data_IF_537282322856
#
_entry.id   IF_537282322856
#
_cell.length_a   1.000
_cell.length_b   1.000
_cell.length_c   1.000
_cell.angle_alpha   90.00
_cell.angle_beta   90.00
_cell.angle_gamma   90.00
#
_symmetry.space_group_name_H-M   'P 1'
#
loop_
_entity.id
_entity.type
_entity.pdbx_description
1 polymer ?
#
# COMPACT_ATOMS: atom_id res chain seq x y z
N UNK A 1 81.74 75.36 -9.24
CA UNK A 1 81.53 74.27 -9.98
C UNK A 1 82.19 72.79 -9.34
N UNK A 2 81.94 72.16 -8.72
CA UNK A 2 80.74 71.46 -8.79
C UNK A 2 79.82 70.83 -7.47
N UNK A 3 79.23 70.83 -7.72
CA UNK A 3 78.18 70.96 -6.09
C UNK A 3 76.70 70.13 -6.52
N UNK A 4 76.73 69.08 -7.97
CA UNK A 4 75.38 68.73 -8.21
C UNK A 4 75.78 67.43 -8.97
N UNK A 5 75.94 66.27 -7.46
CA UNK A 5 75.60 64.79 -8.11
C UNK A 5 75.52 63.94 -7.03
N UNK A 6 75.16 64.76 -6.08
CA UNK A 6 74.53 63.05 -4.62
C UNK A 6 72.74 63.26 -4.65
N UNK A 7 72.88 63.94 -5.54
CA UNK A 7 70.68 63.80 -4.94
C UNK A 7 70.09 63.07 -5.78
N UNK A 8 71.08 62.94 -7.19
CA UNK A 8 70.39 62.10 -8.03
C UNK A 8 70.50 60.45 -8.17
N UNK A 9 71.14 60.46 -7.74
CA UNK A 9 71.82 58.93 -6.96
C UNK A 9 71.31 58.19 -5.66
N UNK A 10 70.70 59.22 -4.87
CA UNK A 10 69.64 58.74 -3.91
C UNK A 10 68.34 58.45 -4.24
N UNK A 11 67.79 59.61 -5.39
CA UNK A 11 66.26 59.19 -5.96
C UNK A 11 66.23 58.32 -6.85
N UNK A 12 66.89 57.56 -7.00
CA UNK A 12 67.15 56.36 -8.05
C UNK A 12 67.29 55.26 -7.12
N UNK A 13 67.85 55.06 -5.53
CA UNK A 13 67.27 54.29 -4.60
C UNK A 13 66.48 53.94 -3.97
N UNK A 14 65.31 55.04 -3.88
CA UNK A 14 64.23 55.19 -3.71
C UNK A 14 63.44 54.65 -4.79
N UNK A 15 63.33 55.01 -5.67
CA UNK A 15 62.59 54.40 -7.06
C UNK A 15 62.90 53.30 -7.31
N UNK A 16 63.57 52.38 -7.72
CA UNK A 16 64.41 51.01 -7.08
C UNK A 16 63.73 50.10 -6.04
N UNK A 17 63.39 50.55 -4.84
CA UNK A 17 62.88 50.11 -3.81
C UNK A 17 61.28 49.68 -4.04
N UNK A 18 60.49 50.30 -4.59
CA UNK A 18 58.79 50.05 -4.84
C UNK A 18 58.97 49.57 -5.76
N UNK A 19 60.27 48.87 -6.59
CA UNK A 19 59.50 47.68 -7.86
C UNK A 19 59.87 46.44 -6.84
N UNK A 20 58.90 46.17 -5.78
CA UNK A 20 58.58 44.71 -5.31
C UNK A 20 58.24 44.02 -6.55
N UNK A 21 58.77 43.92 -7.59
CA UNK A 21 58.45 43.04 -8.47
C UNK A 21 57.78 41.76 -7.73
N UNK A 22 56.80 41.21 -8.41
CA UNK A 22 55.85 39.90 -7.81
C UNK A 22 57.38 38.86 -7.51
N UNK A 23 57.47 38.26 -6.54
CA UNK A 23 58.48 36.96 -6.98
C UNK A 23 57.34 36.09 -7.31
N UNK A 24 58.36 35.05 -8.42
CA UNK A 24 57.69 34.05 -9.52
C UNK A 24 57.05 32.79 -8.45
N UNK A 25 57.60 32.93 -7.30
CA UNK A 25 56.55 32.07 -6.22
C UNK A 25 55.47 32.85 -5.65
N UNK A 26 55.11 33.84 -5.76
CA UNK A 26 53.96 34.35 -4.94
C UNK A 26 52.71 34.31 -6.34
N UNK A 27 53.58 34.57 -7.48
CA UNK A 27 52.29 33.96 -8.47
C UNK A 27 52.19 32.36 -8.81
N UNK A 28 52.79 31.69 -8.54
CA UNK A 28 52.42 29.98 -8.89
C UNK A 28 51.16 30.40 -7.86
N UNK A 29 51.68 30.63 -6.57
CA UNK A 29 50.26 29.92 -5.73
C UNK A 29 49.04 31.11 -5.87
N UNK A 30 48.82 31.87 -5.97
CA UNK A 30 47.25 33.02 -6.62
C UNK A 30 47.23 31.86 -7.92
N UNK A 31 48.06 32.08 -8.92
CA UNK A 31 47.60 30.89 -9.71
C UNK A 31 47.02 29.38 -9.75
N UNK A 32 47.61 28.78 -8.81
CA UNK A 32 47.25 27.35 -8.40
C UNK A 32 46.00 27.36 -8.03
N UNK A 33 45.77 28.53 -6.76
CA UNK A 33 44.47 28.46 -5.95
C UNK A 33 43.12 28.84 -6.91
N UNK A 34 43.63 29.78 -7.62
CA UNK A 34 42.34 30.36 -8.85
C UNK A 34 41.95 29.31 -9.85
N UNK A 35 42.99 28.53 -10.37
CA UNK A 35 42.63 27.60 -11.35
C UNK A 35 42.19 26.25 -10.33
N UNK A 36 42.16 25.82 -9.12
CA UNK A 36 42.03 25.20 -8.27
C UNK A 36 40.32 25.57 -7.99
N UNK A 37 40.01 26.62 -7.78
CA UNK A 37 38.94 27.02 -7.49
C UNK A 37 37.96 27.46 -8.61
N UNK A 38 38.36 27.61 -9.62
CA UNK A 38 37.49 27.64 -11.35
C UNK A 38 37.21 26.13 -11.25
N UNK A 39 38.24 25.51 -11.91
CA UNK A 39 38.01 23.96 -11.84
C UNK A 39 36.98 22.80 -10.79
N UNK A 40 37.00 23.39 -8.96
CA UNK A 40 36.42 22.91 -8.52
C UNK A 40 34.88 23.43 -8.85
N UNK A 41 34.85 24.72 -9.06
CA UNK A 41 32.93 25.81 -9.33
C UNK A 41 32.63 25.06 -10.76
N UNK A 42 33.39 24.34 -11.13
CA UNK A 42 32.92 24.49 -12.85
C UNK A 42 32.20 22.62 -12.61
N UNK A 43 33.07 21.57 -11.94
CA UNK A 43 32.48 20.63 -11.15
C UNK A 43 31.16 20.77 -10.33
N UNK A 44 31.27 21.69 -9.28
CA UNK A 44 29.98 21.86 -8.89
C UNK A 44 28.93 22.31 -9.24
N UNK A 45 29.27 23.30 -10.49
CA UNK A 45 27.99 23.58 -10.87
C UNK A 45 27.28 22.96 -12.10
N UNK A 46 27.97 21.22 -13.07
CA UNK A 46 27.46 20.50 -13.18
C UNK A 46 26.85 19.24 -12.41
N UNK A 47 27.35 18.63 -11.40
CA UNK A 47 27.16 18.12 -10.34
C UNK A 47 25.57 18.64 -10.15
N UNK A 48 25.60 19.84 -9.29
CA UNK A 48 24.43 20.84 -8.54
C UNK A 48 23.12 20.57 -10.04
N UNK A 49 23.71 21.26 -11.18
CA UNK A 49 22.37 20.92 -12.41
C UNK A 49 21.93 19.64 -12.49
N UNK A 50 22.80 18.67 -12.34
CA UNK A 50 22.43 17.47 -12.63
C UNK A 50 21.50 16.89 -11.34
N UNK A 51 21.91 16.79 -10.18
CA UNK A 51 20.85 16.37 -8.83
C UNK A 51 19.88 17.91 -8.51
N UNK A 52 19.93 18.89 -9.34
CA UNK A 52 18.31 20.09 -9.19
C UNK A 52 17.58 19.00 -10.24
N UNK A 53 18.25 18.61 -11.27
CA UNK A 53 16.89 18.23 -12.04
C UNK A 53 16.58 16.68 -11.84
N UNK A 54 17.45 16.29 -11.57
CA UNK A 54 16.90 14.82 -10.16
C UNK A 54 15.89 15.27 -9.35
N UNK A 55 16.18 16.45 -8.67
CA UNK A 55 15.16 16.88 -7.37
C UNK A 55 13.46 16.96 -8.01
N UNK A 56 13.78 17.71 -9.22
CA UNK A 56 12.83 18.02 -9.94
C UNK A 56 11.75 17.13 -10.62
N UNK A 57 12.78 15.74 -11.39
CA UNK A 57 12.17 14.47 -11.62
C UNK A 57 11.77 13.61 -10.59
N UNK A 58 12.03 13.52 -9.79
CA UNK A 58 11.41 12.78 -8.44
C UNK A 58 10.43 13.42 -7.93
N UNK A 59 10.01 14.99 -7.95
CA UNK A 59 8.49 15.62 -7.24
C UNK A 59 7.65 15.53 -8.49
N UNK A 60 8.08 15.82 -9.66
CA UNK A 60 6.68 15.45 -10.42
C UNK A 60 6.43 14.01 -10.52
N UNK A 61 7.09 12.78 -10.22
CA UNK A 61 7.56 11.22 -10.24
C UNK A 61 6.21 11.28 -9.13
N UNK A 62 6.73 12.07 -7.54
CA UNK A 62 6.11 11.86 -6.79
C UNK A 62 4.74 12.36 -6.85
N UNK A 63 4.28 13.60 -7.37
CA UNK A 63 2.90 14.29 -7.46
C UNK A 63 2.46 13.19 -8.24
N UNK A 64 2.84 12.53 -9.48
CA UNK A 64 2.08 11.42 -10.08
C UNK A 64 1.35 10.15 -9.43
N UNK A 65 2.40 9.51 -8.36
CA UNK A 65 1.95 8.42 -7.89
C UNK A 65 1.31 9.30 -7.02
N UNK A 66 1.31 10.34 -6.29
CA UNK A 66 -0.20 10.82 -5.38
C UNK A 66 -1.43 10.63 -5.86
N UNK A 67 -1.20 11.34 -7.34
CA UNK A 67 -2.65 11.55 -8.14
C UNK A 67 -2.83 9.90 -8.46
N UNK A 68 -1.90 9.09 -8.33
CA UNK A 68 -2.71 7.87 -8.91
C UNK A 68 -3.13 7.14 -7.35
N UNK A 69 -2.32 7.06 -6.67
CA UNK A 69 -2.77 6.73 -5.63
C UNK A 69 -4.71 6.62 -5.46
N UNK A 70 -4.70 8.19 -5.23
CA UNK A 70 -5.84 9.13 -4.72
C UNK A 70 -7.26 8.55 -6.02
N UNK A 71 -6.77 8.44 -7.41
CA UNK A 71 -7.20 7.45 -8.65
C UNK A 71 -8.09 6.06 -7.88
N UNK A 72 -6.84 5.43 -7.29
CA UNK A 72 -7.55 4.45 -6.93
C UNK A 72 -7.93 4.39 -5.56
N UNK A 73 -8.15 4.93 -4.25
CA UNK A 73 -9.03 5.49 -3.87
C UNK A 73 -10.15 5.42 -4.13
N UNK A 74 -10.40 6.06 -4.72
CA UNK A 74 -11.52 6.81 -5.65
C UNK A 74 -12.07 5.61 -6.47
N UNK A 75 -11.61 4.84 -6.96
CA UNK A 75 -12.05 3.80 -7.61
C UNK A 75 -12.38 1.90 -6.66
N UNK A 76 -11.82 2.48 -5.46
CA UNK A 76 -11.88 1.43 -4.06
C UNK A 76 -13.00 2.22 -3.85
N UNK A 77 -13.56 2.80 -3.37
CA UNK A 77 -14.66 3.26 -2.70
C UNK A 77 -15.94 3.00 -4.13
N UNK A 78 -15.56 3.09 -5.12
CA UNK A 78 -16.92 3.11 -6.71
C UNK A 78 -16.94 1.68 -6.66
N UNK A 79 -15.86 0.67 -6.46
CA UNK A 79 -16.03 -1.00 -6.11
C UNK A 79 -16.97 -1.30 -4.90
N UNK A 80 -16.53 -0.67 -3.86
CA UNK A 80 -16.77 -0.37 -2.89
C UNK A 80 -18.53 -0.98 -2.82
N UNK A 81 -18.89 0.36 -2.90
CA UNK A 81 -20.43 0.92 -3.47
C UNK A 81 -21.07 -0.07 -4.65
N UNK A 82 -20.20 -0.24 -5.60
CA UNK A 82 -20.52 -1.35 -6.48
C UNK A 82 -21.14 -2.51 -5.96
N UNK A 83 -20.30 -3.34 -5.23
CA UNK A 83 -20.35 -4.31 -4.48
C UNK A 83 -21.67 -4.22 -3.21
N UNK A 84 -21.91 -3.35 -2.64
CA UNK A 84 -22.63 -3.30 -1.89
C UNK A 84 -24.01 -3.29 -2.33
N UNK A 85 -24.23 -2.86 -3.29
CA UNK A 85 -25.48 -2.66 -4.00
C UNK A 85 -25.63 -3.90 -4.86
N UNK A 86 -25.19 -4.98 -4.69
CA UNK A 86 -25.56 -6.37 -4.85
C UNK A 86 -26.66 -7.08 -4.41
N UNK A 87 -27.33 -7.73 -4.51
CA UNK A 87 -28.12 -8.75 -3.97
C UNK A 87 -27.58 -9.84 -3.36
N UNK A 88 -26.51 -10.12 -2.39
CA UNK A 88 -26.41 -11.15 -1.59
C UNK A 88 -27.29 -11.62 -0.82
N UNK A 89 -28.12 -11.39 0.24
CA UNK A 89 -28.66 -11.26 0.79
C UNK A 89 -29.92 -12.48 -0.05
N UNK A 90 -30.72 -11.56 -1.00
CA UNK A 90 -31.83 -12.58 -1.74
C UNK A 90 -31.00 -13.90 -2.23
N UNK A 91 -29.91 -13.64 -3.19
CA UNK A 91 -29.41 -14.44 -3.89
C UNK A 91 -29.03 -15.96 -2.68
N UNK A 92 -28.67 -15.75 -1.53
CA UNK A 92 -28.08 -16.97 -0.56
C UNK A 92 -29.12 -16.86 0.19
N UNK A 93 -30.22 -16.78 0.31
CA UNK A 93 -31.46 -16.67 1.02
C UNK A 93 -32.04 -18.16 -0.05
N UNK A 94 -32.31 -17.67 -1.12
CA UNK A 94 -32.73 -18.55 -2.60
C UNK A 94 -32.13 -20.10 -2.51
N UNK A 95 -30.69 -19.85 -2.94
CA UNK A 95 -29.72 -20.61 -2.86
C UNK A 95 -29.55 -21.57 -1.62
N UNK A 96 -29.76 -21.20 -0.40
CA UNK A 96 -30.10 -21.75 0.66
C UNK A 96 -31.43 -22.60 0.76
N UNK A 97 -32.36 -21.95 0.69
CA UNK A 97 -33.58 -22.37 0.85
C UNK A 97 -33.60 -23.40 -0.33
N UNK A 98 -33.11 -23.63 -1.49
CA UNK A 98 -33.38 -25.04 -2.57
C UNK A 98 -32.22 -25.62 -1.81
N UNK A 99 -30.68 -25.61 -1.38
CA UNK A 99 -30.29 -26.75 -1.32
C UNK A 99 -30.84 -27.13 0.63
N UNK A 100 -31.37 -26.65 0.85
CA UNK A 100 -32.19 -27.03 2.35
C UNK A 100 -33.22 -27.90 2.13
N UNK A 101 -34.19 -27.65 1.23
CA UNK A 101 -35.27 -28.47 0.14
C UNK A 101 -34.54 -29.81 -0.45
N UNK A 102 -33.35 -30.11 -0.66
CA UNK A 102 -32.96 -31.01 -1.29
C UNK A 102 -32.60 -31.91 -0.11
N UNK A 103 -31.84 -31.50 0.45
CA UNK A 103 -30.77 -31.74 2.12
C UNK A 103 -32.42 -32.55 2.56
N UNK A 104 -33.28 -32.01 3.08
CA UNK A 104 -34.41 -32.36 3.50
C UNK A 104 -35.41 -33.22 2.79
N UNK A 105 -34.92 -33.43 1.50
CA UNK A 105 -35.64 -34.39 0.62
C UNK A 105 -34.85 -35.91 0.53
N UNK A 106 -33.65 -35.68 0.69
CA UNK A 106 -32.35 -36.73 0.96
C UNK A 106 -32.73 -37.15 1.95
N UNK A 107 -32.76 -36.43 3.10
CA UNK A 107 -32.74 -37.25 4.56
C UNK A 107 -34.82 -37.71 4.79
N UNK A 108 -35.07 -37.41 4.37
CA UNK A 108 -36.42 -37.91 4.43
C UNK A 108 -36.32 -39.65 3.76
N UNK A 109 -35.67 -39.96 2.29
CA UNK A 109 -35.36 -41.08 1.85
C UNK A 109 -34.68 -41.73 2.27
N UNK A 110 -33.73 -41.20 2.96
CA UNK A 110 -32.35 -42.25 3.61
C UNK A 110 -33.09 -43.09 4.56
N UNK A 111 -32.51 -44.15 5.11
CA UNK A 111 -33.38 -45.59 5.30
C UNK A 111 -33.18 -45.15 6.90
N UNK A 112 -33.80 -45.68 8.16
CA UNK A 112 -33.76 -45.66 9.40
C UNK A 112 -32.63 -46.41 9.99
N UNK A 113 -31.83 -47.03 9.17
CA UNK A 113 -30.62 -48.02 9.60
C UNK A 113 -29.34 -46.51 9.81
N UNK A 114 -29.34 -45.96 8.64
CA UNK A 114 -28.53 -45.03 8.34
C UNK A 114 -28.52 -43.98 9.31
N UNK A 115 -29.37 -42.93 10.24
CA UNK A 115 -28.66 -42.05 11.20
C UNK A 115 -28.08 -42.00 11.89
N UNK A 116 -27.01 -43.16 11.81
CA UNK A 116 -25.90 -43.23 12.49
C UNK A 116 -24.75 -42.21 11.76
N UNK A 117 -25.20 -42.59 10.87
CA UNK A 117 -24.17 -42.15 9.55
C UNK A 117 -24.01 -40.48 9.34
N UNK A 118 -25.58 -39.76 9.56
CA UNK A 118 -25.84 -38.33 8.86
C UNK A 118 -25.16 -37.59 9.89
N UNK A 119 -24.30 -36.98 8.87
CA UNK A 119 -23.28 -36.05 9.62
C UNK A 119 -23.63 -34.51 8.96
N UNK A 120 -23.47 -33.06 9.90
CA UNK A 120 -23.72 -32.25 9.23
C UNK A 120 -22.57 -31.44 8.17
N UNK A 121 -21.52 -32.19 8.88
CA UNK A 121 -20.46 -31.70 7.85
C UNK A 121 -20.25 -32.75 6.11
N UNK A 122 -21.10 -34.02 6.24
CA UNK A 122 -21.24 -34.70 4.99
C UNK A 122 -22.50 -33.93 4.44
N UNK A 123 -23.46 -33.66 4.97
CA UNK A 123 -24.52 -32.95 4.24
C UNK A 123 -24.54 -31.93 3.54
N UNK A 124 -23.12 -30.56 4.24
CA UNK A 124 -22.90 -29.36 3.71
C UNK A 124 -21.70 -30.20 2.34
N UNK A 125 -21.28 -31.32 2.21
CA UNK A 125 -20.43 -31.74 1.40
C UNK A 125 -21.11 -31.76 0.12
N UNK A 126 -22.55 -32.88 0.40
CA UNK A 126 -23.24 -32.96 -0.55
C UNK A 126 -24.30 -31.93 -1.20
N UNK A 127 -24.68 -30.86 -0.20
CA UNK A 127 -25.33 -30.05 -0.69
C UNK A 127 -25.20 -28.56 -0.17
N UNK A 128 -23.99 -27.88 -0.60
CA UNK A 128 -23.14 -26.68 -0.26
C UNK A 128 -24.33 -25.36 -0.63
N UNK A 129 -24.13 -24.99 0.80
CA UNK A 129 -24.82 -23.83 1.10
C UNK A 129 -23.98 -22.80 -0.31
N UNK A 130 -24.33 -21.48 0.10
CA UNK A 130 -24.06 -20.12 -0.65
C UNK A 130 -22.97 -19.75 0.01
N UNK A 131 -22.01 -19.50 -0.65
CA UNK A 131 -20.40 -19.48 -0.57
C UNK A 131 -20.22 -18.07 0.57
N UNK A 132 -21.49 -17.04 0.51
CA UNK A 132 -21.24 -15.62 0.07
C UNK A 132 -22.00 -15.73 2.51
N UNK A 133 -22.31 -16.31 3.07
CA UNK A 133 -22.61 -16.23 3.77
C UNK A 133 -21.49 -17.00 4.98
N UNK A 134 -22.01 -16.69 6.06
CA UNK A 134 -20.84 -17.41 7.04
C UNK A 134 -20.68 -18.94 7.43
N UNK A 135 -19.81 -19.13 7.38
CA UNK A 135 -19.64 -21.25 7.53
C UNK A 135 -20.39 -21.22 8.26
N UNK A 136 -20.32 -20.64 9.87
CA UNK A 136 -21.16 -21.06 10.82
C UNK A 136 -22.41 -20.89 11.05
N UNK A 137 -22.89 -19.93 10.21
CA UNK A 137 -24.09 -19.39 9.86
C UNK A 137 -25.01 -20.88 9.23
N UNK A 138 -24.21 -21.10 8.16
CA UNK A 138 -24.74 -22.32 7.25
C UNK A 138 -24.88 -23.46 8.13
N UNK A 139 -23.39 -23.63 8.85
CA UNK A 139 -23.51 -25.32 9.42
C UNK A 139 -24.73 -25.28 10.71
N UNK A 140 -25.60 -23.85 11.48
CA UNK A 140 -26.39 -23.91 12.25
C UNK A 140 -27.77 -24.64 11.89
N UNK A 141 -27.45 -23.91 10.34
CA UNK A 141 -28.59 -23.73 9.78
C UNK A 141 -29.11 -25.70 9.35
N UNK A 142 -28.17 -26.10 9.11
CA UNK A 142 -28.07 -27.51 8.59
C UNK A 142 -27.93 -28.43 9.25
N UNK A 143 -27.48 -28.00 10.98
CA UNK A 143 -27.28 -28.92 12.17
C UNK A 143 -28.86 -28.71 12.07
N UNK A 144 -29.75 -27.76 12.74
CA UNK A 144 -31.18 -27.37 13.02
C UNK A 144 -32.33 -28.36 12.41
N UNK A 145 -32.05 -28.91 10.53
CA UNK A 145 -32.61 -29.35 9.55
C UNK A 145 -32.27 -30.72 10.15
N UNK A 146 -30.98 -31.58 10.32
CA UNK A 146 -30.59 -32.66 11.04
C UNK A 146 -31.35 -32.92 12.30
N UNK A 147 -30.95 -32.34 13.16
CA UNK A 147 -31.98 -32.63 14.79
C UNK A 147 -33.37 -32.65 14.26
N UNK A 148 -33.74 -31.63 14.20
CA UNK A 148 -35.65 -31.44 13.40
C UNK A 148 -35.66 -32.90 12.43
N UNK A 149 -34.68 -33.68 11.76
CA UNK A 149 -35.45 -34.60 11.29
C UNK A 149 -35.07 -36.58 12.27
N UNK A 150 -34.04 -36.35 12.82
CA UNK A 150 -33.61 -36.94 14.03
C UNK A 150 -34.60 -37.07 14.74
N UNK A 151 -34.82 -36.05 15.47
CA UNK A 151 -36.44 -35.92 16.51
C UNK A 151 -37.54 -36.43 15.71
N UNK A 152 -38.35 -35.97 14.74
CA UNK A 152 -39.30 -36.64 14.46
C UNK A 152 -39.13 -37.71 14.16
N UNK A 153 -37.93 -38.43 13.72
CA UNK A 153 -38.17 -40.03 13.55
C UNK A 153 -37.77 -40.65 14.81
N UNK A 154 -37.56 -39.96 16.13
CA UNK A 154 -37.21 -40.74 17.21
C UNK A 154 -38.66 -40.44 17.65
N UNK A 155 -39.61 -39.45 18.11
CA UNK A 155 -40.92 -39.24 17.66
C UNK A 155 -41.75 -40.17 17.53
N UNK A 156 -41.40 -40.70 15.91
CA UNK A 156 -41.86 -41.66 15.01
C UNK A 156 -42.49 -43.33 15.92
N UNK A 157 -40.75 -43.45 15.92
CA UNK A 157 -40.34 -44.62 17.15
C UNK A 157 -40.84 -44.88 18.12
N UNK A 158 -41.30 -43.94 18.93
CA UNK A 158 -41.98 -43.70 20.24
C UNK A 158 -43.11 -43.97 19.57
N UNK A 159 -44.27 -43.33 19.16
CA UNK A 159 -45.50 -43.66 18.73
C UNK A 159 -45.80 -45.10 17.97
N UNK A 160 -44.65 -45.95 17.43
CA UNK A 160 -44.54 -47.39 16.87
C UNK A 160 -44.65 -48.28 18.09
N UNK A 161 -43.77 -47.73 19.04
CA UNK A 161 -43.84 -48.76 20.13
C UNK A 161 -44.16 -48.30 21.24
N UNK A 162 -45.32 -47.23 21.31
CA UNK A 162 -46.07 -46.78 22.35
C UNK A 162 -47.56 -48.02 22.63
N UNK A 163 -47.54 -49.29 23.65
CA UNK A 163 -48.56 -50.06 23.55
C UNK A 163 -49.86 -49.32 22.96
N UNK A 164 -50.64 -50.21 22.66
CA UNK A 164 -51.99 -49.75 22.12
C UNK A 164 -52.91 -49.89 23.46
N UNK A 165 -53.15 -48.48 23.73
CA UNK A 165 -54.48 -48.81 24.32
C UNK A 165 -55.60 -49.53 24.14
N UNK A 166 -56.19 -50.22 25.46
CA UNK A 166 -57.10 -51.69 25.24
C UNK A 166 -58.61 -50.97 24.52
N UNK A 167 -58.61 -49.75 24.62
CA UNK A 167 -60.03 -49.25 23.75
C UNK A 167 -59.51 -49.03 22.62
N UNK A 168 -58.56 -48.54 22.20
CA UNK A 168 -58.79 -48.43 20.35
C UNK A 168 -58.16 -49.45 19.75
N UNK A 169 -57.38 -50.67 20.60
CA UNK A 169 -57.44 -52.11 19.97
C UNK A 169 -58.98 -52.64 20.04
N UNK A 170 -60.16 -52.33 20.62
CA UNK A 170 -61.60 -52.73 20.81
C UNK A 170 -61.88 -52.16 19.46
N UNK A 171 -61.55 -51.03 19.03
CA UNK A 171 -62.50 -50.24 18.06
C UNK A 171 -61.42 -50.60 16.73
N UNK A 172 -60.66 -50.97 16.47
CA UNK A 172 -60.12 -51.91 15.43
C UNK A 172 -60.61 -52.85 15.41
N UNK A 173 -60.65 -53.40 16.07
CA UNK A 173 -61.04 -54.98 16.03
C UNK A 173 -62.78 -54.79 15.54
N UNK A 174 -63.50 -53.77 15.95
CA UNK A 174 -64.82 -53.57 15.10
C UNK A 174 -65.13 -53.14 14.09
N UNK A 175 -64.23 -52.38 13.15
CA UNK A 175 -64.46 -51.47 12.28
C UNK A 175 -63.42 -52.51 10.80
N UNK A 176 -62.87 -53.76 11.33
CA UNK A 176 -62.66 -55.08 10.10
C UNK A 176 -61.57 -53.54 9.29
N UNK A 177 -61.03 -52.62 9.63
CA UNK A 177 -60.15 -52.14 8.61
C UNK A 177 -58.46 -53.10 9.35
N UNK A 178 -57.70 -53.24 7.90
CA UNK A 178 -56.39 -54.11 7.99
C UNK A 178 -55.39 -52.94 8.58
N UNK A 179 -54.57 -53.72 9.35
CA UNK A 179 -53.90 -53.19 10.18
C UNK A 179 -52.65 -52.38 8.71
N UNK A 180 -52.70 -51.01 8.48
CA UNK A 180 -51.21 -50.53 7.87
C UNK A 180 -51.98 -49.61 6.54
N UNK A 181 -53.28 -49.21 6.73
CA UNK A 181 -53.88 -48.22 5.54
C UNK A 181 -52.68 -46.81 5.70
N UNK A 182 -52.46 -46.57 6.88
CA UNK A 182 -51.58 -45.15 6.97
C UNK A 182 -50.65 -45.43 6.48
N UNK A 183 -49.70 -46.78 6.89
CA UNK A 183 -48.48 -46.68 6.28
C UNK A 183 -48.56 -46.62 5.04
N UNK A 184 -49.46 -47.57 4.32
CA UNK A 184 -49.24 -47.12 3.04
C UNK A 184 -49.95 -45.66 2.21
N UNK A 185 -50.93 -44.93 2.53
CA UNK A 185 -51.24 -43.72 2.44
C UNK A 185 -49.87 -42.99 2.36
N UNK A 186 -49.29 -43.02 3.55
CA UNK A 186 -47.63 -42.14 3.71
C UNK A 186 -46.75 -42.26 3.43
N UNK A 187 -46.39 -43.60 2.70
CA UNK A 187 -45.61 -43.91 1.33
C UNK A 187 -45.77 -43.25 0.25
N UNK A 188 -47.34 -43.48 -0.20
CA UNK A 188 -47.98 -42.93 -1.59
C UNK A 188 -47.84 -41.34 -1.68
N UNK A 189 -47.36 -40.50 -0.80
CA UNK A 189 -47.44 -39.39 -1.07
C UNK A 189 -46.06 -38.87 -1.77
N UNK A 190 -45.10 -39.88 -2.56
CA UNK A 190 -44.28 -39.49 -3.16
C UNK A 190 -44.01 -38.04 -3.46
N UNK A 191 -43.53 -36.81 -2.81
CA UNK A 191 -43.50 -35.93 -3.52
C UNK A 191 -43.54 -35.42 -4.93
N UNK A 192 -44.18 -35.14 -5.89
CA UNK A 192 -44.46 -34.64 -6.88
C UNK A 192 -43.07 -34.05 -7.45
N UNK A 193 -42.33 -34.14 -8.43
CA UNK A 193 -41.03 -33.09 -8.66
C UNK A 193 -41.17 -32.10 -8.95
N UNK A 194 -41.05 -31.43 -8.19
CA UNK A 194 -41.14 -30.14 -8.68
C UNK A 194 -40.66 -29.29 -9.68
N UNK A 195 -41.76 -28.77 -10.39
CA UNK A 195 -40.90 -28.18 -12.12
C UNK A 195 -40.52 -27.06 -11.51
N UNK A 196 -38.89 -26.60 -12.03
CA UNK A 196 -38.41 -25.81 -11.28
C UNK A 196 -38.67 -24.55 -12.32
N UNK A 197 -38.89 -23.00 -11.54
CA UNK A 197 -39.13 -21.77 -12.02
C UNK A 197 -38.28 -21.70 -12.73
N UNK A 198 -38.14 -21.72 -13.88
CA UNK A 198 -37.16 -21.26 -14.91
C UNK A 198 -37.15 -19.98 -15.11
N UNK A 199 -37.34 -18.78 -14.73
CA UNK A 199 -37.05 -17.67 -14.33
C UNK A 199 -36.52 -17.28 -12.89
N UNK A 200 -37.10 -17.88 -11.70
CA UNK A 200 -35.87 -17.82 -11.05
C UNK A 200 -34.51 -17.92 -10.94
N UNK A 201 -34.59 -19.52 -11.77
CA UNK A 201 -32.95 -19.85 -11.72
C UNK A 201 -32.25 -19.05 -12.86
N UNK A 202 -32.57 -18.43 -13.66
CA UNK A 202 -32.35 -17.17 -14.61
C UNK A 202 -31.79 -16.06 -14.11
N UNK A 203 -33.13 -15.44 -12.75
CA UNK A 203 -33.00 -14.31 -11.96
C UNK A 203 -31.90 -14.68 -11.11
N UNK A 204 -31.30 -15.88 -10.94
CA UNK A 204 -30.11 -15.97 -9.75
C UNK A 204 -29.24 -16.12 -10.24
N UNK A 205 -28.36 -16.73 -11.63
CA UNK A 205 -27.64 -16.49 -12.12
C UNK A 205 -27.03 -15.76 -12.61
N UNK A 206 -28.16 -14.59 -13.32
CA UNK A 206 -27.36 -13.39 -13.70
C UNK A 206 -27.15 -12.58 -12.83
N UNK A 207 -27.47 -12.98 -11.27
CA UNK A 207 -27.07 -12.13 -10.72
C UNK A 207 -26.02 -12.55 -9.91
N UNK A 208 -25.57 -13.95 -9.97
CA UNK A 208 -24.09 -14.41 -9.61
C UNK A 208 -23.76 -13.89 -10.27
N UNK A 209 -23.40 -14.05 -11.98
CA UNK A 209 -22.64 -13.36 -12.86
C UNK A 209 -22.16 -12.14 -12.65
N UNK A 210 -23.31 -11.25 -12.15
CA UNK A 210 -22.64 -10.17 -11.87
C UNK A 210 -21.83 -10.03 -10.60
N UNK A 211 -22.26 -10.23 -9.98
CA UNK A 211 -21.25 -10.87 -8.07
C UNK A 211 -19.76 -11.25 -8.57
N UNK A 212 -19.79 -12.15 -9.46
CA UNK A 212 -18.39 -12.49 -10.34
C UNK A 212 -17.92 -11.50 -10.97
N UNK A 213 -18.61 -10.82 -11.69
CA UNK A 213 -18.13 -9.29 -12.52
C UNK A 213 -17.46 -8.67 -11.38
N UNK A 214 -18.00 -8.01 -10.50
CA UNK A 214 -17.55 -7.08 -9.72
C UNK A 214 -16.93 -7.73 -8.97
N UNK A 215 -16.19 -8.76 -8.28
CA UNK A 215 -15.17 -9.49 -7.68
C UNK A 215 -13.92 -9.83 -8.35
N UNK A 216 -14.38 -9.78 -9.99
CA UNK A 216 -12.89 -10.27 -11.00
C UNK A 216 -12.44 -8.61 -11.02
N UNK A 217 -12.95 -7.04 -10.93
CA UNK A 217 -12.79 -6.43 -10.64
C UNK A 217 -12.23 -5.57 -9.55
N UNK A 218 -13.12 -6.14 -8.15
CA UNK A 218 -12.03 -6.09 -7.24
C UNK A 218 -10.63 -7.00 -7.10
N UNK A 219 -10.65 -8.08 -7.45
CA UNK A 219 -9.48 -8.63 -7.32
C UNK A 219 -8.51 -8.22 -8.15
N UNK A 220 -8.91 -7.80 -9.71
CA UNK A 220 -7.78 -6.74 -10.44
C UNK A 220 -7.44 -5.77 -9.54
N UNK A 221 -8.37 -4.79 -9.13
CA UNK A 221 -7.78 -4.08 -8.48
C UNK A 221 -6.96 -3.99 -7.03
N UNK A 222 -7.08 -4.57 -6.21
CA UNK A 222 -6.37 -5.27 -5.43
C UNK A 222 -4.47 -5.81 -5.56
N UNK A 223 -4.59 -5.94 -7.16
CA UNK A 223 -3.26 -6.51 -7.65
C UNK A 223 -2.75 -4.98 -7.93
N UNK A 224 -3.54 -3.90 -8.45
CA UNK A 224 -2.94 -2.40 -8.57
C UNK A 224 -2.74 -1.58 -7.80
N UNK A 225 -3.03 -2.00 -6.71
CA UNK A 225 -3.09 -1.26 -5.26
C UNK A 225 -1.69 -1.67 -4.89
N UNK A 226 -1.59 -3.34 -5.24
CA UNK A 226 -0.14 -3.71 -4.41
C UNK A 226 0.87 -3.67 -5.18
N UNK A 227 1.25 -3.62 -6.83
CA UNK A 227 1.80 -2.92 -7.42
C UNK A 227 2.12 -1.39 -7.00
N UNK A 228 1.16 -0.57 -6.86
CA UNK A 228 1.32 1.27 -6.99
C UNK A 228 1.93 0.49 -5.29
N UNK A 229 1.87 0.28 -4.05
CA UNK A 229 2.14 0.67 -2.82
C UNK A 229 4.03 0.18 -2.98
N UNK A 230 4.29 -1.30 -3.40
CA UNK A 230 5.54 -1.58 -3.71
C UNK A 230 6.43 -1.14 -4.90
N UNK A 231 6.10 -0.71 -5.39
CA UNK A 231 6.94 0.86 -6.31
C UNK A 231 7.03 2.45 -5.16
N UNK A 232 6.34 2.82 -4.78
CA UNK A 232 6.46 3.83 -3.39
C UNK A 232 7.16 3.28 -2.71
N UNK A 233 7.66 2.25 -2.27
CA UNK A 233 8.72 1.68 -1.50
C UNK A 233 10.08 2.31 -2.09
N UNK A 234 10.14 2.18 -3.05
CA UNK A 234 11.93 2.50 -3.99
C UNK A 234 12.19 4.18 -3.33
N UNK A 235 10.76 4.96 -3.73
CA UNK A 235 10.94 6.05 -3.66
C UNK A 235 11.60 6.58 -2.16
N UNK A 236 11.27 5.79 -1.25
CA UNK A 236 12.08 6.38 0.07
C UNK A 236 13.53 5.98 0.18
N UNK A 237 13.84 5.27 -0.69
CA UNK A 237 15.66 5.19 -1.10
C UNK A 237 16.02 6.21 -1.94
N UNK A 238 15.67 6.64 -2.90
CA UNK A 238 15.85 7.35 -3.60
C UNK A 238 16.14 8.64 -3.30
N UNK A 239 15.21 9.01 -1.93
CA UNK A 239 15.57 10.38 -1.01
C UNK A 239 16.17 10.39 -0.20
N UNK A 240 17.03 9.49 0.39
CA UNK A 240 17.97 9.49 1.22
C UNK A 240 19.50 9.11 0.38
N UNK A 241 19.46 9.07 -0.51
CA UNK A 241 20.10 9.19 -1.75
C UNK A 241 20.46 10.61 -2.35
N UNK A 242 19.65 11.26 -2.43
CA UNK A 242 19.58 12.59 -2.73
C UNK A 242 20.17 13.47 -1.74
N UNK A 243 19.50 13.47 -0.23
CA UNK A 243 20.05 14.12 0.81
C UNK A 243 21.99 13.92 0.93
N UNK A 244 22.26 12.65 0.59
CA UNK A 244 23.44 12.22 0.34
C UNK A 244 24.47 13.32 -0.77
N UNK A 245 23.74 13.47 -2.03
CA UNK A 245 24.49 13.90 -2.95
C UNK A 245 24.17 15.52 -2.88
N UNK A 246 23.29 15.79 -1.83
CA UNK A 246 23.10 17.45 -2.02
C UNK A 246 24.18 17.71 -0.90
N UNK A 247 24.81 17.17 -0.14
CA UNK A 247 25.55 17.19 1.52
C UNK A 247 27.15 17.28 0.76
N UNK A 248 27.04 16.13 -0.13
CA UNK A 248 28.17 16.21 -0.95
C UNK A 248 28.45 17.34 -1.78
N UNK A 249 27.76 18.30 -2.62
CA UNK A 249 27.78 18.95 -3.26
C UNK A 249 28.30 20.30 -2.21
N UNK A 250 27.42 20.41 -1.21
CA UNK A 250 27.91 21.64 -0.23
C UNK A 250 29.17 21.67 0.13
N UNK A 251 29.88 19.93 0.31
CA UNK A 251 30.71 19.88 0.72
C UNK A 251 32.10 20.29 0.30
N UNK A 252 31.62 19.91 -1.31
CA UNK A 252 32.49 20.48 -2.24
C UNK A 252 32.68 21.48 -3.03
N UNK A 253 31.62 22.45 -2.38
CA UNK A 253 31.80 24.26 -2.82
C UNK A 253 32.54 24.63 -1.98
N UNK A 254 32.38 24.54 -0.39
CA UNK A 254 33.01 24.69 0.55
C UNK A 254 34.77 24.63 0.46
N UNK A 255 34.84 23.11 0.56
CA UNK A 255 36.15 22.85 0.46
C UNK A 255 37.12 22.97 -1.20
N UNK A 256 36.17 23.26 -2.17
CA UNK A 256 36.95 22.73 -3.72
C UNK A 256 37.16 24.72 -4.12
N UNK A 257 35.87 25.68 -3.48
CA UNK A 257 35.45 26.61 -4.36
C UNK A 257 35.98 27.88 -2.97
N UNK A 258 35.45 27.82 -2.00
CA UNK A 258 35.32 29.33 -0.56
C UNK A 258 36.76 28.82 -0.05
N UNK A 259 37.49 27.58 -0.09
CA UNK A 259 38.59 27.36 0.71
C UNK A 259 39.73 27.79 0.22
N UNK A 260 39.92 27.60 -0.93
CA UNK A 260 41.39 28.05 -2.09
C UNK A 260 40.96 29.68 -2.20
N UNK A 261 39.61 30.23 -2.46
CA UNK A 261 39.59 31.56 -2.49
C UNK A 261 39.93 32.17 -1.29
N UNK A 262 40.12 31.59 -0.38
CA UNK A 262 40.56 32.12 0.94
C UNK A 262 41.67 32.67 1.50
N UNK A 263 42.70 32.05 0.56
CA UNK A 263 44.07 32.17 0.42
C UNK A 263 44.48 33.11 -0.17
N UNK A 264 43.64 33.74 -1.11
CA UNK A 264 43.82 35.12 -2.26
C UNK A 264 44.16 36.14 -1.85
N UNK A 265 44.55 37.11 -2.35
CA UNK A 265 45.77 37.23 -2.46
C UNK A 265 46.83 36.28 -1.25
N UNK A 266 47.62 35.57 -1.68
CA UNK A 266 48.77 35.11 -0.80
C UNK A 266 50.21 35.55 -1.04
N UNK A 267 51.02 37.02 -0.56
CA UNK A 267 52.11 37.11 -0.53
C UNK A 267 53.18 36.72 -0.15
N UNK A 268 53.20 35.38 0.73
CA UNK A 268 53.71 34.20 1.22
C UNK A 268 53.28 33.38 0.91
N UNK A 269 54.39 31.78 0.80
CA UNK A 269 53.61 30.79 1.45
C UNK A 269 52.88 30.11 2.90
N UNK A 270 51.48 29.62 2.46
CA UNK A 270 50.47 29.30 2.83
C UNK A 270 51.32 29.27 4.39
N UNK A 271 51.28 30.08 5.70
CA UNK A 271 51.34 29.27 7.14
C UNK A 271 50.04 29.37 7.58
N UNK A 272 50.36 28.19 7.63
CA UNK A 272 48.69 27.37 8.74
C UNK A 272 48.78 27.78 10.03
N UNK A 273 48.14 28.76 10.51
CA UNK A 273 48.18 29.51 11.55
C UNK A 273 46.44 29.21 12.00
N UNK A 274 46.40 27.66 12.57
CA UNK A 274 45.58 27.53 13.19
C UNK A 274 44.66 28.11 14.51
N UNK A 275 45.07 29.55 14.55
CA UNK A 275 44.21 30.59 15.58
C UNK A 275 43.15 31.08 15.30
N UNK A 276 41.96 30.66 16.27
CA UNK A 276 40.91 30.88 16.20
C UNK A 276 40.38 32.06 15.68
N UNK A 277 40.75 33.44 16.22
CA UNK A 277 41.18 34.62 16.21
C UNK A 277 41.42 35.52 14.76
N UNK A 278 42.37 34.48 14.00
CA UNK A 278 42.83 35.27 13.02
C UNK A 278 41.70 34.70 11.54
N UNK A 279 41.40 33.63 12.36
CA UNK A 279 40.06 33.06 11.16
C UNK A 279 38.66 33.76 11.63
N UNK A 280 38.54 34.39 13.05
CA UNK A 280 37.50 35.08 12.67
C UNK A 280 37.52 36.68 12.09
N UNK A 281 38.87 37.43 12.20
CA UNK A 281 39.39 38.32 11.67
C UNK A 281 39.33 38.20 10.09
N UNK A 282 39.78 36.88 9.08
CA UNK A 282 39.66 36.50 8.25
C UNK A 282 37.83 37.01 7.43
N UNK A 283 37.07 36.11 8.67
CA UNK A 283 35.80 36.22 8.80
C UNK A 283 34.90 37.71 8.43
N UNK A 284 35.53 38.46 9.13
CA UNK A 284 35.16 39.63 9.10
C UNK A 284 35.59 40.98 7.76
N UNK A 285 36.87 40.61 7.23
CA UNK A 285 37.41 41.40 5.87
C UNK A 285 36.13 41.46 5.15
N UNK A 286 36.43 42.40 4.35
CA UNK A 286 35.51 42.46 3.42
C UNK A 286 35.58 41.43 2.21
N UNK A 287 36.65 40.18 1.92
CA UNK A 287 36.83 39.16 1.29
C UNK A 287 35.94 38.09 2.05
N UNK A 288 35.86 37.86 3.52
CA UNK A 288 35.34 36.93 3.72
C UNK A 288 34.09 37.42 3.92
N UNK A 289 33.33 38.33 4.00
CA UNK A 289 31.97 39.51 3.94
C UNK A 289 31.45 38.50 2.22
N UNK A 290 32.30 38.99 1.34
CA UNK A 290 31.89 38.65 0.46
C UNK A 290 31.60 37.03 -0.34
N UNK A 291 33.10 36.40 0.09
CA UNK A 291 32.67 34.78 -0.07
C UNK A 291 31.66 34.44 0.86
N UNK A 292 31.41 34.65 2.12
CA UNK A 292 30.25 34.54 3.10
C UNK A 292 28.88 35.27 2.67
N UNK A 293 28.82 36.03 1.75
CA UNK A 293 27.58 36.20 1.04
C UNK A 293 27.25 35.24 -0.15
N UNK A 294 27.89 35.08 -0.89
CA UNK A 294 28.46 33.98 -1.87
C UNK A 294 27.64 32.45 -1.39
N UNK A 295 28.76 32.31 -0.33
CA UNK A 295 28.19 30.62 0.63
C UNK A 295 26.79 30.94 0.65
N UNK A 296 26.56 31.69 1.51
CA UNK A 296 24.68 31.97 2.05
C UNK A 296 24.07 31.67 0.97
N UNK A 297 23.94 32.61 -0.29
CA UNK A 297 23.43 32.26 -1.55
C UNK A 297 23.14 30.82 -2.18
N UNK A 298 24.28 30.49 -2.52
CA UNK A 298 25.13 28.71 -2.42
C UNK A 298 23.73 27.96 -1.98
N UNK A 299 23.86 27.86 -0.24
CA UNK A 299 23.49 27.03 0.82
C UNK A 299 21.91 27.43 0.71
N UNK A 300 21.94 28.74 0.55
CA UNK A 300 19.85 28.89 0.62
C UNK A 300 19.34 28.56 -1.13
N UNK A 301 19.87 28.36 -1.61
CA UNK A 301 19.87 28.03 -2.87
C UNK A 301 19.34 25.77 -2.94
N UNK A 302 20.42 25.60 -2.28
CA UNK A 302 20.43 23.98 -2.14
C UNK A 302 19.63 23.72 -0.90
N UNK A 303 19.21 24.65 0.01
CA UNK A 303 18.56 24.71 1.24
C UNK A 303 17.27 24.29 1.09
N UNK A 304 16.79 24.83 -0.32
CA UNK A 304 15.39 24.79 -0.94
C UNK A 304 15.08 23.91 -1.48
N UNK A 305 15.96 22.90 -2.07
CA UNK A 305 16.13 21.87 -2.87
C UNK A 305 16.09 20.66 -2.37
N UNK A 306 16.86 20.81 -0.94
CA UNK A 306 16.41 20.09 0.15
C UNK A 306 15.12 19.90 0.66
N UNK A 307 14.96 21.06 1.31
CA UNK A 307 13.18 20.78 1.55
C UNK A 307 12.19 20.61 0.40
N UNK A 308 12.11 20.73 -0.34
CA UNK A 308 11.84 20.03 -1.43
C UNK A 308 11.80 18.19 -1.79
N UNK A 309 12.75 18.18 -1.37
CA UNK A 309 13.11 17.14 -1.43
C UNK A 309 12.69 15.99 0.29
N UNK A 310 12.21 16.68 0.83
CA UNK A 310 11.80 16.18 1.82
C UNK A 310 10.21 16.21 2.17
N UNK A 311 9.95 16.99 1.01
CA UNK A 311 8.24 16.87 1.25
C UNK A 311 7.66 16.05 0.12
N UNK A 312 8.44 15.60 -0.39
CA UNK A 312 7.97 13.58 -1.20
C UNK A 312 8.03 12.60 -0.30
N UNK A 313 7.58 13.26 0.97
CA UNK A 313 6.95 12.09 1.64
C UNK A 313 5.95 11.62 1.26
N UNK A 314 5.52 10.62 1.03
CA UNK A 314 4.08 9.67 0.85
C UNK A 314 3.12 9.82 2.04
N UNK A 315 1.79 10.52 1.64
CA UNK A 315 1.07 10.79 2.98
C UNK A 315 0.37 9.35 3.37
N UNK A 316 1.21 8.91 5.10
CA UNK A 316 1.11 7.82 5.54
C UNK A 316 -0.53 7.49 5.60
N UNK A 317 -1.78 8.38 5.87
CA UNK A 317 -2.97 8.18 5.72
C UNK A 317 -3.12 7.47 4.52
N UNK A 318 -3.05 7.97 3.01
CA UNK A 318 -3.49 7.45 1.93
C UNK A 318 -2.71 5.73 1.70
N UNK A 319 -1.71 5.81 2.22
CA UNK A 319 -1.12 4.68 2.36
C UNK A 319 -1.78 3.43 2.76
N UNK A 320 -2.23 3.70 4.28
CA UNK A 320 -2.90 3.37 5.16
C UNK A 320 -3.96 2.89 4.79
N UNK A 321 -5.08 3.70 4.36
CA UNK A 321 -5.95 3.24 3.62
C UNK A 321 -6.14 2.42 2.19
N UNK A 322 -5.09 2.81 1.17
CA UNK A 322 -5.07 1.79 0.44
C UNK A 322 -4.83 0.50 0.66
N UNK A 323 -4.02 0.33 1.80
CA UNK A 323 -3.27 -0.74 2.50
C UNK A 323 -4.91 -1.76 2.87
N UNK A 324 -5.67 -1.09 3.28
CA UNK A 324 -6.82 -1.73 3.83
C UNK A 324 -7.79 -2.11 2.91
N UNK A 325 -7.55 -1.66 1.63
CA UNK A 325 -8.00 -1.83 0.16
C UNK A 325 -7.86 -3.20 -0.14
N UNK A 326 -6.46 -3.58 0.15
CA UNK A 326 -6.17 -4.95 -0.10
C UNK A 326 -6.51 -6.07 -0.02
N UNK A 327 -7.63 -5.79 1.59
CA UNK A 327 -9.00 -7.12 1.75
C UNK A 327 -9.69 -6.90 1.21
N UNK A 328 -10.47 -8.02 0.33
CA UNK A 328 -11.39 -8.11 -0.27
C UNK A 328 -12.67 -7.67 0.54
N UNK A 329 -12.58 -8.01 2.01
CA UNK A 329 -13.62 -7.63 3.06
C UNK A 329 -14.07 -6.06 3.35
N UNK A 330 -12.56 -5.38 2.18
CA UNK A 330 -13.35 -3.99 2.79
C UNK A 330 -14.14 -3.27 1.55
N UNK A 331 -14.38 -4.21 0.44
CA UNK A 331 -15.16 -4.04 -0.89
C UNK A 331 -16.83 -4.61 -0.29
N UNK A 332 -16.86 -5.66 0.56
CA UNK A 332 -17.94 -6.55 0.44
C UNK A 332 -17.28 -7.70 2.13
N UNK A 333 -18.48 -7.71 3.03
CA UNK A 333 -18.42 -9.03 3.86
C UNK A 333 -18.26 -9.67 3.05
N UNK A 334 -19.47 -10.22 2.28
CA UNK A 334 -19.51 -10.94 1.80
C UNK A 334 -18.88 -11.63 1.32
N UNK A 335 -17.41 -10.99 0.31
CA UNK A 335 -16.39 -11.50 -0.57
C UNK A 335 -15.18 -12.57 0.22
N UNK A 336 -15.57 -12.10 1.87
CA UNK A 336 -14.52 -12.84 2.64
C UNK A 336 -14.73 -14.17 3.19
N UNK A 337 -15.76 -14.23 3.12
CA UNK A 337 -16.85 -15.92 3.22
C UNK A 337 -17.00 -16.51 1.76
N UNK A 338 -16.76 -16.40 0.93
CA UNK A 338 -16.45 -16.79 0.24
C UNK A 338 -15.20 -17.28 -1.02
N UNK A 339 -14.41 -17.10 0.23
CA UNK A 339 -13.01 -17.10 -0.16
C UNK A 339 -12.18 -17.25 1.02
N UNK A 340 -12.65 -17.92 2.34
CA UNK A 340 -11.77 -17.88 3.35
C UNK A 340 -9.98 -18.16 3.40
N UNK A 341 -9.49 -18.09 2.28
CA UNK A 341 -7.53 -18.18 2.32
C UNK A 341 -7.48 -16.85 1.79
N UNK A 342 -7.05 -16.03 2.82
CA UNK A 342 -6.23 -15.02 3.47
C UNK A 342 -5.81 -15.22 4.93
#
# INVERSE_FOLDING_TARGET
MHGIDRDILVGNAQLLSQMTTPTFADTDWDWFFSSLAQSAAAIVAIFAGFIINKVLANQTAHESSVQEMTQLQTEAQRLGDEAGARRFEWYSRRYNEDALEEAGAHLKNTEETDDDQLTVDGLLADFPMSPFVAPEANRTVMDALLQAHLDARQKARERRNRPMSPATAAVLKRTGMPFGVDAFVEKSVRTLPRIPNMELLRMMRTERERIDEVRRKVDHHIRLIGNCLASSGQSANNRRAMRFWLALVVVLFLAGVIYPLSFLPSPAAPQLSARPTDILGALVSVRGVLLSLVSAAFLAVVGVFARINERTVMPATLVDELTRYMNVRAYAEEFGFADPGD
#
